data_IF_939405482353
#
_entry.id   IF_939405482353
#
_cell.length_a   1.000
_cell.length_b   1.000
_cell.length_c   1.000
_cell.angle_alpha   90.00
_cell.angle_beta   90.00
_cell.angle_gamma   90.00
#
_symmetry.space_group_name_H-M   'P 1'
#
loop_
_entity.id
_entity.type
_entity.pdbx_description
1 polymer ?
#
# COMPACT_ATOMS: atom_id res chain seq x y z
N UNK A 1 9.14 7.69 -5.05
CA UNK A 1 9.69 6.54 -4.95
C UNK A 1 9.94 6.18 -3.23
N UNK A 2 11.24 6.57 -3.14
CA UNK A 2 11.38 6.47 -1.75
C UNK A 2 10.30 7.09 -0.52
N UNK A 3 9.36 8.10 -0.56
CA UNK A 3 8.48 8.24 0.40
C UNK A 3 7.69 7.36 0.29
N UNK A 4 7.00 6.56 -0.61
CA UNK A 4 5.96 5.76 -0.69
C UNK A 4 6.63 4.21 -0.11
N UNK A 5 8.10 3.55 -0.55
CA UNK A 5 8.45 3.03 -0.09
C UNK A 5 8.82 3.27 1.87
N UNK A 6 8.69 4.52 2.08
CA UNK A 6 8.61 4.73 3.85
C UNK A 6 7.67 4.50 4.65
N UNK A 7 6.53 4.65 3.61
CA UNK A 7 5.14 4.92 4.12
C UNK A 7 5.07 3.28 3.91
N UNK A 8 5.15 2.26 3.19
CA UNK A 8 4.80 0.94 3.28
C UNK A 8 5.51 0.41 4.58
N UNK A 9 6.56 0.70 4.60
CA UNK A 9 7.88 -0.25 5.66
C UNK A 9 6.75 0.97 7.05
N UNK A 10 6.64 1.99 7.07
CA UNK A 10 6.10 2.53 8.43
C UNK A 10 4.83 1.96 9.05
N UNK A 11 3.52 1.48 7.59
CA UNK A 11 2.64 1.21 8.13
C UNK A 11 2.62 -0.32 8.53
N UNK A 12 3.44 -0.95 8.01
CA UNK A 12 4.39 -2.42 8.17
C UNK A 12 4.55 -2.55 9.74
N UNK A 13 5.34 -1.70 10.45
CA UNK A 13 5.92 -1.18 11.73
C UNK A 13 5.05 -0.67 12.73
N UNK A 14 3.85 -0.33 12.66
CA UNK A 14 3.11 0.63 13.62
C UNK A 14 1.55 0.38 13.07
N UNK A 15 1.10 -0.50 14.23
CA UNK A 15 -0.29 -0.68 14.18
C UNK A 15 -1.13 0.55 14.24
N UNK A 16 -0.87 1.57 14.83
CA UNK A 16 -1.64 2.75 15.38
C UNK A 16 -1.74 3.33 13.96
N UNK A 17 -0.26 3.66 12.98
CA UNK A 17 0.00 4.30 11.82
C UNK A 17 -1.39 3.43 10.93
N UNK A 18 -1.38 2.25 10.79
CA UNK A 18 -1.95 1.32 10.09
C UNK A 18 -3.66 1.67 10.69
N UNK A 19 -4.34 1.57 11.47
CA UNK A 19 -5.15 2.09 12.17
C UNK A 19 -5.63 3.12 11.76
N UNK A 20 -4.80 4.29 12.14
CA UNK A 20 -5.25 5.53 11.22
C UNK A 20 -5.03 5.81 9.67
N UNK A 21 -4.66 4.62 9.20
CA UNK A 21 -4.61 5.28 7.20
C UNK A 21 -5.65 4.16 7.07
N UNK A 22 -6.12 3.13 7.61
CA UNK A 22 -7.53 2.87 7.45
C UNK A 22 -8.97 3.27 7.58
N UNK A 23 -8.80 4.17 8.92
CA UNK A 23 -9.56 5.19 8.73
C UNK A 23 -9.80 5.91 7.78
N UNK A 24 -8.87 7.01 7.66
CA UNK A 24 -8.22 7.91 6.52
C UNK A 24 -7.06 8.39 6.06
N UNK A 25 -7.48 8.03 4.99
CA UNK A 25 -5.50 7.30 4.36
C UNK A 25 -5.18 8.60 4.07
N UNK A 26 -5.79 9.73 3.87
CA UNK A 26 -5.58 11.37 2.99
C UNK A 26 -4.43 12.13 4.01
N UNK A 27 -4.64 12.42 5.31
CA UNK A 27 -3.71 13.08 5.97
C UNK A 27 -2.56 12.26 6.46
N UNK A 28 -2.52 10.90 6.00
CA UNK A 28 -1.19 9.88 5.94
C UNK A 28 -0.86 10.59 4.58
N UNK A 29 -1.13 10.08 3.93
CA UNK A 29 -0.85 10.39 2.31
C UNK A 29 -0.50 11.39 1.99
N UNK A 30 -0.54 12.57 2.67
CA UNK A 30 -0.24 13.99 2.79
C UNK A 30 1.07 14.15 3.69
N UNK A 31 1.27 12.99 4.82
CA UNK A 31 2.38 14.05 5.44
C UNK A 31 3.37 13.10 5.05
N UNK A 32 3.02 11.97 4.36
CA UNK A 32 4.56 11.34 3.60
C UNK A 32 4.85 12.01 2.43
N UNK A 33 3.70 12.87 1.86
CA UNK A 33 4.25 13.87 0.48
C UNK A 33 4.47 12.77 -0.62
N UNK A 34 2.78 11.43 -0.21
CA UNK A 34 2.63 10.73 -1.54
C UNK A 34 1.56 10.86 -2.62
N UNK A 35 1.83 11.28 -3.72
CA UNK A 35 1.02 12.29 -4.86
C UNK A 35 0.92 11.43 -6.37
N UNK A 36 0.28 11.85 -7.06
CA UNK A 36 0.17 11.49 -8.06
C UNK A 36 -0.33 9.76 -8.21
N UNK A 37 -0.21 8.67 -9.40
CA UNK A 37 -0.51 7.48 -9.05
C UNK A 37 -0.12 6.63 -7.73
N UNK A 38 0.73 6.61 -6.94
CA UNK A 38 1.22 6.48 -5.85
C UNK A 38 -0.20 6.60 -4.63
N UNK A 39 -0.02 7.81 -5.06
CA UNK A 39 -1.36 8.04 -4.12
C UNK A 39 -3.09 7.24 -4.74
N UNK A 40 -2.91 7.07 -5.87
CA UNK A 40 -4.50 6.43 -6.02
C UNK A 40 -4.48 4.71 -5.63
N UNK A 41 -3.48 4.59 -6.19
CA UNK A 41 -3.16 2.61 -5.79
C UNK A 41 -3.27 3.13 -4.29
N UNK A 42 -2.62 3.34 -3.24
CA UNK A 42 -2.24 3.65 -2.30
C UNK A 42 -4.44 4.15 -1.93
N UNK A 43 -4.63 4.08 -2.29
CA UNK A 43 -6.32 4.71 -1.87
C UNK A 43 -7.31 3.73 -2.20
N UNK A 44 -7.07 3.28 -3.19
CA UNK A 44 -8.11 1.71 -3.86
C UNK A 44 -7.20 0.99 -3.55
N UNK A 45 -5.49 0.92 -2.35
CA UNK A 45 -5.76 -0.94 -2.18
C UNK A 45 -4.86 -1.41 -3.42
N UNK A 46 -4.57 -0.82 -4.29
CA UNK A 46 -4.25 -1.34 -5.77
C UNK A 46 -2.61 -1.50 -5.96
N UNK A 47 -2.69 -3.08 -5.30
CA UNK A 47 -0.84 -3.43 -5.10
C UNK A 47 -0.44 -3.64 -6.09
N UNK A 48 -1.27 -4.25 -7.21
CA UNK A 48 -0.64 -4.41 -8.78
C UNK A 48 -0.17 -3.03 -9.37
N UNK A 49 -0.94 -2.51 -9.01
CA UNK A 49 -0.30 -1.02 -9.47
C UNK A 49 0.35 -0.13 -8.92
N UNK A 50 1.19 -0.62 -7.74
CA UNK A 50 2.02 -0.36 -6.19
C UNK A 50 3.17 -1.32 -7.12
N UNK A 51 2.83 -2.82 -7.61
CA UNK A 51 4.24 -2.87 -7.78
C UNK A 51 4.43 -2.67 -9.41
N UNK A 52 3.55 -2.39 -10.50
CA UNK A 52 4.08 -1.49 -11.64
C UNK A 52 4.76 -0.43 -11.67
N UNK A 53 4.51 0.58 -10.86
CA UNK A 53 4.89 1.76 -10.72
C UNK A 53 6.46 1.41 -10.26
N UNK A 54 6.96 0.53 -9.80
CA UNK A 54 8.12 -0.06 -9.12
C UNK A 54 8.28 0.25 -7.57
N UNK A 55 7.27 -0.17 -7.21
CA UNK A 55 7.26 0.09 -5.38
C UNK A 55 8.12 -1.96 -4.55
N UNK A 56 8.57 -2.01 -4.24
CA UNK A 56 8.91 -3.47 -3.51
C UNK A 56 8.28 -4.09 -2.73
N UNK A 57 8.09 -5.29 -4.04
CA UNK A 57 6.81 -6.51 -3.74
C UNK A 57 6.95 -6.98 -2.22
N UNK A 58 8.11 -6.66 -1.73
CA UNK A 58 8.11 -7.06 -0.21
C UNK A 58 7.29 -6.24 0.86
N UNK A 59 7.91 -4.49 0.58
CA UNK A 59 6.91 -3.73 1.37
C UNK A 59 5.28 -3.92 1.09
N UNK A 60 4.60 -4.18 -0.26
CA UNK A 60 3.85 -4.67 -0.77
C UNK A 60 3.15 -5.59 -0.02
N UNK A 61 3.44 -6.85 0.52
CA UNK A 61 2.81 -7.95 0.93
C UNK A 61 2.88 -7.59 2.48
N UNK A 62 4.07 -6.79 2.77
CA UNK A 62 3.75 -6.61 4.15
C UNK A 62 2.73 -5.45 4.87
N UNK A 63 3.04 -4.36 3.81
CA UNK A 63 1.99 -3.43 3.81
C UNK A 63 0.30 -4.14 3.94
N UNK A 64 0.02 -4.88 3.05
CA UNK A 64 -1.36 -5.28 2.55
C UNK A 64 -1.39 -6.25 3.99
N UNK A 65 -1.12 -6.97 4.44
CA UNK A 65 -1.34 -7.80 5.65
C UNK A 65 -1.76 -7.28 6.84
N UNK A 66 -0.78 -5.96 7.24
CA UNK A 66 -0.96 -5.06 8.58
C UNK A 66 -2.17 -3.93 7.77
N UNK A 67 -2.76 -3.96 6.62
CA UNK A 67 -4.15 -3.25 6.69
C UNK A 67 -5.40 -4.06 6.58
N UNK A 68 -4.86 -5.30 6.95
CA UNK A 68 -6.08 -6.56 7.20
C UNK A 68 -6.61 -6.48 6.06
N UNK A 69 -6.05 -6.45 5.16
CA UNK A 69 -6.34 -6.98 3.14
C UNK A 69 -6.74 -8.98 3.46
N UNK A 70 -7.90 -9.16 3.18
CA UNK A 70 -8.01 -10.38 2.84
C UNK A 70 -6.65 -11.01 1.78
N UNK A 71 -5.81 -11.92 2.33
CA UNK A 71 -5.50 -12.73 1.37
C UNK A 71 -5.56 -13.37 0.65
N UNK A 72 -6.95 -13.85 0.32
CA UNK A 72 -7.29 -14.27 -1.15
C UNK A 72 -7.54 -13.03 -2.45
N UNK A 73 -8.28 -11.83 -1.52
CA UNK A 73 -7.80 -11.01 -2.24
C UNK A 73 -6.97 -10.14 -2.65
N UNK A 74 -5.67 -10.39 -1.79
CA UNK A 74 -4.51 -9.70 -2.28
C UNK A 74 -4.04 -10.47 -3.52
N UNK A 75 -3.96 -11.83 -3.32
CA UNK A 75 -3.34 -12.30 -4.79
C UNK A 75 -4.23 -13.33 -5.49
N UNK A 76 -5.73 -12.60 -5.34
CA UNK A 76 -6.15 -12.21 -6.87
C UNK A 76 -5.83 -11.36 -7.40
N UNK A 77 -5.33 -9.73 -7.46
CA UNK A 77 -4.98 -8.93 -7.51
C UNK A 77 -3.83 -9.36 -8.30
N UNK A 78 -2.73 -9.80 -7.42
CA UNK A 78 -1.90 -10.33 -7.78
C UNK A 78 -1.65 -11.35 -9.08
N UNK A 79 -2.80 -12.14 -8.95
CA UNK A 79 -2.63 -13.04 -10.17
C UNK A 79 -3.15 -13.06 -11.35
N UNK A 80 -4.34 -11.04 -11.31
CA UNK A 80 -4.75 -10.98 -12.64
C UNK A 80 -3.70 -10.71 -13.78
N UNK A 81 -1.94 -10.60 -13.31
CA UNK A 81 -0.74 -10.24 -14.11
C UNK A 81 -0.77 -11.45 -15.06
N UNK A 82 -1.14 -12.40 -14.81
CA UNK A 82 -0.83 -13.61 -15.99
C UNK A 82 -1.57 -14.27 -16.81
N UNK A 83 -2.42 -13.40 -17.30
CA UNK A 83 -3.72 -13.63 -17.93
C UNK A 83 -4.06 -13.26 -19.38
#
# INVERSE_FOLDING_TARGET
MYKLHQLLWDIRKDPDLALRFRKNPYPTLDAYGVTGEAREAMLELDFQKLHEIGANPYLIYFCAIQLQVDRADYYAQIREEKN
#
